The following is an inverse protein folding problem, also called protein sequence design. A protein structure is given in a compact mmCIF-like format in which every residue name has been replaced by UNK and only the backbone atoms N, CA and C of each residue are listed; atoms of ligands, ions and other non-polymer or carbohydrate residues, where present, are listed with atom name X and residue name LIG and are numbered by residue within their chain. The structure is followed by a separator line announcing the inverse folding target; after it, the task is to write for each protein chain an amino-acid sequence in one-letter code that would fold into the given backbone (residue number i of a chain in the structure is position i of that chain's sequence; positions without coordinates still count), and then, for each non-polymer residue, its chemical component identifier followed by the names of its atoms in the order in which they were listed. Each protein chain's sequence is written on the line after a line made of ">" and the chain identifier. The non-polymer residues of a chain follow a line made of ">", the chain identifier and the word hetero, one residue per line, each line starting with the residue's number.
data_IF_920343432975
#
_entry.id   IF_920343432975
#
_cell.length_a   1.000
_cell.length_b   1.000
_cell.length_c   1.000
_cell.angle_alpha   90.00
_cell.angle_beta   90.00
_cell.angle_gamma   90.00
#
_symmetry.space_group_name_H-M   'P 1'
#
loop_
_entity.id
_entity.type
_entity.pdbx_description
1 polymer ?
#
# COMPACT_ATOMS: atom_id res chain seq x y z
N UNK A 1 -14.14 -7.44 18.03
CA UNK A 1 -13.53 -6.05 18.30
C UNK A 1 -11.98 -6.27 17.84
N UNK A 2 -12.19 -5.39 16.66
CA UNK A 2 -10.91 -5.67 15.40
C UNK A 2 -10.22 -4.06 16.27
N UNK A 3 -8.83 -5.19 16.64
CA UNK A 3 -7.64 -3.80 17.36
C UNK A 3 -7.47 -2.93 16.08
N UNK A 4 -7.50 -1.97 16.38
CA UNK A 4 -7.10 -0.90 15.49
C UNK A 4 -5.57 -0.48 15.66
N UNK A 5 -4.60 -1.75 15.39
CA UNK A 5 -3.30 -1.21 14.67
C UNK A 5 -3.26 0.30 13.73
N UNK A 6 -3.08 1.44 14.53
CA UNK A 6 -3.25 3.23 14.08
C UNK A 6 -3.07 2.55 12.48
N UNK A 7 -4.37 3.05 11.95
CA UNK A 7 -4.90 2.88 10.49
C UNK A 7 -3.73 4.14 9.32
N UNK A 8 -2.49 4.44 10.29
CA UNK A 8 -2.27 5.17 9.62
C UNK A 8 -0.71 4.74 8.99
N UNK A 9 0.19 3.82 9.57
CA UNK A 9 1.47 3.24 9.54
C UNK A 9 1.68 2.76 8.19
N UNK A 10 0.61 1.30 7.60
CA UNK A 10 0.79 0.41 6.61
C UNK A 10 0.37 2.07 5.30
N UNK A 11 -0.29 2.69 5.84
CA UNK A 11 -0.69 3.87 4.75
C UNK A 11 -0.19 4.55 4.17
N UNK A 12 0.89 5.01 5.25
CA UNK A 12 1.99 5.67 5.01
C UNK A 12 2.98 5.56 4.48
N UNK A 13 3.39 4.12 4.66
CA UNK A 13 4.68 3.29 3.98
C UNK A 13 4.14 2.98 2.73
N UNK A 14 3.08 2.66 2.65
CA UNK A 14 2.65 2.47 1.27
C UNK A 14 2.73 3.41 0.23
N UNK A 15 2.18 4.88 0.90
CA UNK A 15 2.17 5.92 0.09
C UNK A 15 3.39 6.54 -0.16
N UNK A 16 4.68 6.54 1.03
CA UNK A 16 5.99 6.76 1.06
C UNK A 16 6.23 5.84 -0.40
N UNK A 17 6.16 4.94 -0.58
CA UNK A 17 7.24 4.20 -0.88
C UNK A 17 6.09 4.41 -2.89
N UNK A 18 4.99 4.92 -2.90
CA UNK A 18 4.52 5.20 -4.12
C UNK A 18 4.97 6.68 -4.56
N UNK A 19 5.31 7.32 -3.50
CA UNK A 19 5.92 8.65 -3.81
C UNK A 19 6.72 8.88 -3.93
N UNK A 20 8.12 7.71 -3.64
CA UNK A 20 9.52 7.63 -3.76
C UNK A 20 9.99 6.57 -5.38
N UNK A 21 9.00 5.60 -5.12
CA UNK A 21 8.74 5.20 -6.70
C UNK A 21 8.14 6.04 -7.17
N UNK A 22 9.17 6.23 -8.35
CA UNK A 22 9.34 6.89 -9.89
C UNK A 22 8.44 5.97 -10.86
N UNK A 23 7.99 4.13 -10.36
CA UNK A 23 6.81 3.59 -11.28
C UNK A 23 5.59 4.17 -10.74
N UNK A 24 5.01 4.44 -12.05
CA UNK A 24 3.68 4.96 -11.43
C UNK A 24 2.63 3.58 -11.68
N UNK A 25 2.92 2.15 -11.14
CA UNK A 25 2.10 1.08 -10.72
C UNK A 25 3.43 0.20 -10.14
N UNK A 26 2.44 -0.32 -8.92
CA UNK A 26 3.72 -1.54 -8.01
C UNK A 26 2.93 -2.90 -8.36
N UNK A 27 3.31 -4.12 -7.91
CA UNK A 27 2.76 -5.25 -7.70
C UNK A 27 2.82 -5.34 -5.88
N UNK A 28 1.71 -5.99 -5.59
CA UNK A 28 1.61 -6.21 -3.89
C UNK A 28 2.83 -6.63 -3.64
N UNK A 29 3.10 -7.48 -3.76
CA UNK A 29 4.51 -8.55 -3.17
C UNK A 29 5.77 -7.07 -3.51
N UNK A 30 6.25 -5.98 -4.48
CA UNK A 30 7.09 -4.82 -4.26
C UNK A 30 6.54 -3.93 -3.42
N UNK A 31 5.33 -3.95 -3.23
CA UNK A 31 4.64 -2.80 -2.48
C UNK A 31 4.96 -3.70 -0.63
N UNK A 32 4.48 -4.79 -0.50
CA UNK A 32 5.08 -5.43 1.09
C UNK A 32 6.52 -4.98 0.83
N UNK A 33 7.26 -5.85 0.26
CA UNK A 33 8.67 -5.46 0.40
C UNK A 33 9.21 -4.38 0.85
N UNK A 34 8.74 -3.55 0.25
CA UNK A 34 9.21 -2.32 0.58
C UNK A 34 8.36 -1.70 1.84
N UNK A 35 7.24 -2.02 2.16
CA UNK A 35 7.14 -1.52 3.47
C UNK A 35 7.69 -2.07 4.41
N UNK A 36 7.71 -3.75 4.56
CA UNK A 36 8.71 -4.37 5.52
C UNK A 36 9.71 -3.80 5.78
N UNK A 37 10.54 -3.48 4.62
CA UNK A 37 11.86 -2.60 4.77
C UNK A 37 11.65 -1.62 5.63
N UNK A 38 10.53 -0.49 4.97
CA UNK A 38 9.99 1.01 5.61
C UNK A 38 9.82 1.17 6.67
N UNK A 39 8.97 -0.14 7.59
CA UNK A 39 8.53 -0.07 8.86
C UNK A 39 9.75 -1.34 9.24
N UNK A 40 10.67 -1.51 9.19
CA UNK A 40 11.73 -2.78 9.79
C UNK A 40 10.69 -3.56 10.78
N UNK A 41 9.54 -4.42 10.50
CA UNK A 41 8.72 -5.23 10.97
C UNK A 41 7.93 -6.51 9.60
N UNK A 42 7.76 -7.78 10.24
CA UNK A 42 7.26 -8.43 9.14
C UNK A 42 5.48 -8.04 9.07
N UNK A 43 5.13 -7.63 7.91
CA UNK A 43 3.78 -7.17 7.50
C UNK A 43 2.79 -8.35 6.60
N UNK A 44 2.22 -8.94 7.09
CA UNK A 44 1.15 -9.96 5.93
C UNK A 44 0.95 -9.37 4.80
N UNK A 45 1.03 -10.03 4.38
CA UNK A 45 0.74 -9.42 2.71
C UNK A 45 -1.34 -9.33 2.61
N UNK A 46 -2.22 -10.26 3.52
CA UNK A 46 -3.05 -9.44 3.66
C UNK A 46 -4.14 -8.25 4.42
N UNK A 47 -2.88 -7.58 5.16
CA UNK A 47 -3.05 -6.36 5.57
C UNK A 47 -2.90 -5.63 5.02
N UNK A 48 -1.68 -5.52 3.80
CA UNK A 48 -1.56 -4.68 2.15
C UNK A 48 -2.75 -4.38 1.94
N UNK A 49 -3.18 -5.93 1.16
CA UNK A 49 -4.30 -5.85 0.41
C UNK A 49 -5.66 -5.04 0.70
N UNK A 50 -5.69 -5.76 2.29
CA UNK A 50 -6.92 -4.96 2.79
C UNK A 50 -7.02 -3.11 2.63
N UNK A 51 -5.38 -2.88 3.31
CA UNK A 51 -5.32 -1.41 2.91
C UNK A 51 -5.61 -1.01 2.04
N UNK A 52 -4.82 -1.45 0.63
CA UNK A 52 -5.09 -1.03 -0.87
C UNK A 52 -6.69 -1.02 -0.78
N UNK A 53 -6.93 -2.25 -1.22
CA UNK A 53 -8.94 -2.23 -0.70
C UNK A 53 -9.79 -1.33 -0.26
N UNK A 54 -9.38 -1.13 1.10
CA UNK A 54 -10.19 0.13 1.67
C UNK A 54 -10.10 1.51 1.38
N UNK A 55 -9.12 1.40 0.90
CA UNK A 55 -8.57 2.92 -0.12
C UNK A 55 -8.51 2.78 -1.85
N UNK A 56 -9.09 1.73 -2.18
CA UNK A 56 -9.41 1.51 -3.35
C UNK A 56 -11.02 1.71 -3.76
N UNK A 57 -11.46 2.82 -4.78
CA UNK A 57 -10.58 3.54 -5.86
C UNK A 57 -9.91 5.19 -5.37
N UNK A 58 -10.22 5.65 -4.80
CA UNK A 58 -9.87 7.10 -4.10
C UNK A 58 -8.44 7.57 -4.05
N UNK A 59 -7.48 6.41 -3.42
CA UNK A 59 -6.42 6.42 -2.85
C UNK A 59 -5.52 5.50 -3.76
N UNK A 60 -5.83 4.37 -4.27
CA UNK A 60 -5.49 3.78 -4.89
C UNK A 60 -6.34 2.96 -6.01
N UNK A 61 -5.36 2.65 -7.29
CA UNK A 61 -6.54 2.30 -8.41
C UNK A 61 -5.85 0.81 -8.62
N UNK A 62 -6.08 0.04 -8.86
CA UNK A 62 -5.93 -1.21 -9.67
C UNK A 62 -5.90 -1.41 -11.48
N UNK A 63 -4.66 -1.49 -11.48
CA UNK A 63 -4.39 -0.89 -13.10
C UNK A 63 -4.19 -2.47 -13.74
N UNK A 64 -3.91 -3.28 -12.56
CA UNK A 64 -3.87 -4.62 -14.02
C UNK A 64 -4.07 -5.84 -12.45
N UNK A 65 -4.03 -7.16 -13.19
CA UNK A 65 -4.01 -8.38 -11.94
C UNK A 65 -2.66 -8.23 -11.35
N UNK A 66 -2.73 -8.09 -9.66
CA UNK A 66 -1.85 -7.81 -8.56
C UNK A 66 -1.35 -6.63 -8.64
N UNK A 67 -1.68 -5.31 -9.53
CA UNK A 67 -0.78 -4.13 -9.36
C UNK A 67 -1.52 -3.04 -9.28
N UNK A 68 -1.53 -2.43 -8.78
CA UNK A 68 -1.69 -1.14 -7.68
C UNK A 68 -1.18 0.52 -8.42
N UNK A 69 -1.69 1.49 -8.24
CA UNK A 69 -0.91 3.15 -8.34
C UNK A 69 -1.78 3.48 -7.57
N UNK A 70 -0.94 4.58 -7.76
CA UNK A 70 -1.45 5.79 -6.34
C UNK A 70 -1.72 6.81 -7.22
N UNK A 71 -3.44 6.80 -6.93
CA UNK A 71 -4.33 7.90 -7.76
C UNK A 71 -4.16 8.93 -6.53
N UNK A 72 -3.04 10.21 -7.78
CA UNK A 72 -2.97 11.09 -7.76
C UNK A 72 -4.33 12.08 -7.27
N UNK A 73 -4.86 11.98 -6.56
CA UNK A 73 -6.00 13.11 -6.47
C UNK A 73 -5.18 14.45 -6.31
N UNK A 74 -6.01 14.96 -7.16
CA UNK A 74 -5.88 16.57 -7.58
C UNK A 74 -5.51 17.68 -6.48
#
# INVERSE_FOLDING_TARGET
>A
MAERRPPGVVRDAILAFFKESKQQDASIAEVLEAVQQKLGSEVPESSVRSSLRLHTPDTFQRVSRGRYRLVRGK
#
